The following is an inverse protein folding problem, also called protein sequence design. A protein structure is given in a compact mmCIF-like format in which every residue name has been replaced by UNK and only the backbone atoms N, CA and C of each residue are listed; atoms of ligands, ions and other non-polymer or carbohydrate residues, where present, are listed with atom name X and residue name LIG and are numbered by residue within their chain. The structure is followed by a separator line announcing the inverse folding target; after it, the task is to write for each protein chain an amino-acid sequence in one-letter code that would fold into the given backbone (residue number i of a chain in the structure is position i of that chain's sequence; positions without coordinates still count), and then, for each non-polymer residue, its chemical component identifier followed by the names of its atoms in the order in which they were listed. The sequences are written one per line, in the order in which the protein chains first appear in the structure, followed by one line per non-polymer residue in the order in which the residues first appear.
data_IF_904394028144
#
_entry.id   IF_904394028144
#
_cell.length_a   1.000
_cell.length_b   1.000
_cell.length_c   1.000
_cell.angle_alpha   90.00
_cell.angle_beta   90.00
_cell.angle_gamma   90.00
#
_symmetry.space_group_name_H-M   'P 1'
#
loop_
_entity.id
_entity.type
_entity.pdbx_description
1 polymer ?
#
# COMPACT_ATOMS: atom_id res chain seq x y z
N UNK A 1 14.16 -13.60 0.11
CA UNK A 1 14.08 -13.42 -1.45
C UNK A 1 12.94 -13.52 -1.64
N UNK A 2 12.79 -12.44 -2.12
CA UNK A 2 10.70 -12.29 -2.48
C UNK A 2 10.41 -13.92 -3.44
N UNK A 3 9.65 -14.42 -2.48
CA UNK A 3 8.68 -15.65 -3.50
C UNK A 3 7.77 -15.31 -4.05
N UNK A 4 7.89 -15.00 -5.09
CA UNK A 4 6.73 -15.32 -6.14
C UNK A 4 5.92 -16.51 -5.70
N UNK A 5 4.59 -16.72 -4.92
CA UNK A 5 4.67 -18.39 -5.00
C UNK A 5 3.41 -18.07 -5.76
N UNK A 6 4.01 -18.42 -6.89
CA UNK A 6 3.46 -18.89 -8.33
C UNK A 6 3.25 -20.70 -8.32
N UNK A 7 1.93 -20.87 -8.84
CA UNK A 7 1.88 -22.48 -8.64
C UNK A 7 3.01 -23.46 -8.88
N UNK A 8 4.18 -23.09 -9.26
CA UNK A 8 4.93 -23.96 -9.44
C UNK A 8 6.20 -23.97 -8.37
N UNK A 9 5.95 -23.08 -7.28
CA UNK A 9 6.95 -23.25 -6.00
C UNK A 9 7.17 -24.44 -5.18
N UNK A 10 8.25 -24.90 -4.87
CA UNK A 10 8.31 -26.06 -3.95
C UNK A 10 7.34 -26.40 -3.20
N UNK A 11 6.93 -24.78 -2.42
CA UNK A 11 5.93 -25.13 -1.64
C UNK A 11 4.31 -25.92 -2.34
N UNK A 12 4.06 -25.90 -3.19
CA UNK A 12 2.69 -26.19 -4.12
C UNK A 12 3.06 -27.56 -4.35
N UNK A 13 4.12 -28.30 -4.38
CA UNK A 13 4.98 -29.71 -3.91
C UNK A 13 5.03 -30.33 -2.63
N UNK A 14 3.54 -30.70 -2.26
CA UNK A 14 3.73 -31.02 -0.70
C UNK A 14 4.39 -32.57 -1.17
N UNK A 15 5.11 -33.26 -0.64
CA UNK A 15 5.76 -34.20 -0.45
C UNK A 15 4.74 -35.36 0.45
N UNK A 16 4.10 -34.59 0.99
CA UNK A 16 2.33 -35.59 1.34
C UNK A 16 1.51 -35.46 1.37
N UNK A 17 0.74 -36.65 1.08
CA UNK A 17 -0.64 -36.78 1.02
C UNK A 17 -1.50 -35.82 2.00
N UNK A 18 -2.27 -34.60 1.91
CA UNK A 18 -3.19 -34.24 2.48
C UNK A 18 -4.00 -35.35 2.52
N UNK A 19 -3.85 -35.97 3.83
CA UNK A 19 -5.51 -37.07 4.03
C UNK A 19 -6.59 -36.08 4.40
N UNK A 20 -6.84 -34.80 4.53
CA UNK A 20 -8.02 -33.98 5.07
C UNK A 20 -8.55 -33.58 3.75
N UNK A 21 -10.26 -34.49 3.78
CA UNK A 21 -11.25 -34.26 2.55
C UNK A 21 -11.64 -33.26 2.39
N UNK A 22 -11.22 -32.04 3.46
CA UNK A 22 -11.50 -30.85 3.17
C UNK A 22 -10.76 -29.50 2.98
N UNK A 23 -9.73 -30.04 2.46
CA UNK A 23 -8.51 -29.29 2.05
C UNK A 23 -8.74 -28.52 0.71
N UNK A 24 -8.63 -27.47 0.24
CA UNK A 24 -8.93 -27.04 -0.88
C UNK A 24 -8.16 -27.33 -2.20
N UNK A 25 -8.79 -27.70 -3.02
CA UNK A 25 -7.95 -28.52 -3.79
C UNK A 25 -6.83 -28.07 -4.36
N UNK A 26 -6.11 -29.07 -4.87
CA UNK A 26 -4.24 -28.51 -5.20
C UNK A 26 -4.56 -27.71 -6.50
N UNK A 27 -3.80 -26.45 -6.56
CA UNK A 27 -3.74 -25.87 -7.70
C UNK A 27 -3.03 -26.41 -8.51
N UNK A 28 -3.89 -27.06 -9.89
CA UNK A 28 -2.83 -27.39 -11.11
C UNK A 28 -2.04 -27.01 -11.89
N UNK A 29 -0.98 -27.53 -11.90
CA UNK A 29 0.43 -27.51 -12.49
C UNK A 29 0.48 -27.45 -13.58
N UNK A 30 -0.42 -28.08 -14.25
CA UNK A 30 -0.17 -28.69 -16.02
C UNK A 30 -0.96 -27.26 -16.60
N UNK A 31 0.02 -26.87 -17.25
CA UNK A 31 0.00 -25.86 -18.47
C UNK A 31 -1.47 -25.68 -18.92
N UNK A 32 -2.51 -24.85 -18.85
CA UNK A 32 -3.87 -24.45 -19.54
C UNK A 32 -5.00 -25.68 -18.65
N UNK A 33 -4.47 -26.18 -17.66
CA UNK A 33 -5.46 -26.53 -16.77
C UNK A 33 -5.13 -26.18 -15.52
N UNK A 34 -4.87 -24.93 -14.67
CA UNK A 34 -4.51 -23.80 -14.05
C UNK A 34 -5.90 -22.96 -14.60
N UNK A 35 -6.87 -22.84 -13.45
CA UNK A 35 -8.04 -21.61 -13.30
C UNK A 35 -7.14 -20.43 -13.95
N UNK A 36 -7.67 -19.71 -15.05
CA UNK A 36 -7.32 -18.63 -15.47
C UNK A 36 -7.18 -17.30 -14.68
N UNK A 37 -8.40 -17.68 -13.43
CA UNK A 37 -8.24 -16.73 -12.40
C UNK A 37 -6.63 -16.48 -11.33
N UNK A 38 -6.23 -18.26 -11.54
CA UNK A 38 -5.10 -18.13 -10.83
C UNK A 38 -3.62 -17.61 -11.37
N UNK A 39 -3.79 -17.28 -12.95
CA UNK A 39 -2.38 -16.49 -13.12
C UNK A 39 -3.00 -15.50 -13.16
N UNK A 40 -4.33 -14.75 -13.33
CA UNK A 40 -4.68 -13.51 -12.76
C UNK A 40 -4.20 -12.84 -11.42
N UNK A 41 -4.44 -13.75 -10.34
CA UNK A 41 -4.23 -13.64 -9.20
C UNK A 41 -2.98 -13.81 -8.86
N UNK A 42 -2.10 -14.42 -9.05
CA UNK A 42 -0.90 -14.30 -9.05
C UNK A 42 0.33 -13.36 -9.46
N UNK A 43 -0.55 -12.52 -10.00
CA UNK A 43 0.22 -11.26 -9.95
C UNK A 43 -0.24 -9.82 -9.16
N UNK A 44 -1.25 -10.16 -8.16
CA UNK A 44 -2.20 -9.46 -7.64
C UNK A 44 -1.74 -9.86 -6.33
N UNK A 45 -1.52 -11.15 -6.28
CA UNK A 45 -0.92 -11.88 -4.28
C UNK A 45 0.49 -11.32 -4.12
N UNK A 46 1.19 -10.75 -4.76
CA UNK A 46 2.31 -10.08 -4.64
C UNK A 46 2.23 -9.03 -3.06
N UNK A 47 2.90 -9.00 -2.06
CA UNK A 47 2.77 -8.05 -0.87
C UNK A 47 1.52 -7.18 -1.25
N UNK A 48 0.20 -7.81 -0.80
CA UNK A 48 -0.92 -6.47 -1.40
C UNK A 48 -0.82 -5.82 -0.61
N UNK A 49 -1.65 -4.52 -1.86
CA UNK A 49 -1.72 -3.08 -1.34
C UNK A 49 -2.62 -3.40 0.53
N UNK A 50 -1.94 -2.79 1.26
CA UNK A 50 -2.51 -3.33 2.92
C UNK A 50 -3.31 -2.38 3.29
N UNK A 51 -4.33 -2.30 3.75
CA UNK A 51 -5.64 -1.40 4.56
C UNK A 51 -5.02 -1.37 6.28
N UNK A 52 -4.55 0.32 6.27
CA UNK A 52 -4.66 0.37 7.87
C UNK A 52 -5.03 1.34 8.39
N UNK A 53 -5.81 1.17 9.24
CA UNK A 53 -6.59 2.14 10.14
C UNK A 53 -5.91 2.28 11.42
N UNK A 54 -6.38 4.16 11.48
CA UNK A 54 -6.59 4.67 13.19
C UNK A 54 -7.30 4.20 13.99
N UNK A 55 -6.83 3.21 14.72
CA UNK A 55 -8.25 2.62 15.76
C UNK A 55 -7.77 3.48 16.89
N UNK A 56 -8.61 3.52 17.75
CA UNK A 56 -8.50 4.19 19.38
C UNK A 56 -7.70 2.53 20.57
N UNK A 57 -8.28 1.44 19.86
CA UNK A 57 -8.06 0.62 20.40
C UNK A 57 -8.06 -0.75 18.94
N UNK A 58 -7.63 -2.48 20.20
CA UNK A 58 -7.21 -3.48 19.10
C UNK A 58 -8.89 -4.27 19.12
N UNK A 59 -10.01 -3.85 19.78
CA UNK A 59 -11.07 -4.94 19.57
C UNK A 59 -11.92 -4.18 18.18
N UNK A 60 -12.79 -5.66 18.11
CA UNK A 60 -13.24 -5.56 16.60
C UNK A 60 -14.10 -4.49 16.57
N UNK A 61 -14.71 -3.88 17.27
CA UNK A 61 -15.82 -2.77 17.63
C UNK A 61 -14.75 -1.53 17.01
N UNK A 62 -13.87 -1.08 17.76
CA UNK A 62 -13.09 0.41 17.55
C UNK A 62 -12.24 -0.27 16.19
N UNK A 63 -11.87 -0.92 15.70
CA UNK A 63 -11.28 -1.05 14.32
C UNK A 63 -12.31 -1.10 13.26
N UNK A 64 -13.59 -1.26 13.50
CA UNK A 64 -14.86 -1.57 12.73
C UNK A 64 -15.06 -0.13 12.68
N UNK A 65 -15.23 0.85 14.03
CA UNK A 65 -15.32 2.07 13.47
C UNK A 65 -14.44 2.71 13.12
N UNK A 66 -13.17 2.53 13.14
CA UNK A 66 -12.32 3.27 12.23
C UNK A 66 -12.19 3.16 10.80
N UNK A 67 -12.79 1.76 10.48
CA UNK A 67 -12.93 1.73 9.36
C UNK A 67 -14.43 2.59 8.46
N UNK A 68 -15.21 2.44 9.22
CA UNK A 68 -16.85 3.36 9.13
C UNK A 68 -16.81 4.94 8.91
N UNK A 69 -15.67 5.30 10.24
CA UNK A 69 -15.31 6.68 9.55
C UNK A 69 -14.39 7.36 8.95
N UNK A 70 -13.80 6.53 8.39
CA UNK A 70 -12.46 6.53 7.09
C UNK A 70 -11.57 6.90 7.71
N UNK A 71 -11.20 6.66 9.22
CA UNK A 71 -9.59 7.07 9.88
C UNK A 71 -8.56 5.84 8.92
N UNK A 72 -8.64 5.65 7.87
CA UNK A 72 -7.63 4.72 7.03
C UNK A 72 -7.07 5.27 5.98
N UNK A 73 -6.48 4.27 5.83
CA UNK A 73 -5.09 4.44 4.75
C UNK A 73 -4.41 3.46 3.68
N UNK A 74 -4.44 3.46 2.66
CA UNK A 74 -3.80 2.11 1.34
C UNK A 74 -2.36 2.22 1.24
N UNK A 75 -1.59 1.09 1.47
CA UNK A 75 -0.44 1.13 1.06
C UNK A 75 -0.07 0.53 -0.03
N UNK A 76 1.11 0.10 -1.26
CA UNK A 76 1.08 -0.84 -2.18
C UNK A 76 1.77 -2.00 -1.91
N UNK A 77 1.96 -2.09 -0.83
CA UNK A 77 2.27 -3.46 0.11
C UNK A 77 3.38 -3.11 0.70
N UNK A 78 4.18 -2.47 0.90
CA UNK A 78 4.29 -2.29 2.65
C UNK A 78 4.48 -1.27 3.72
N UNK A 79 4.51 -1.96 4.87
CA UNK A 79 4.21 -1.41 6.16
C UNK A 79 4.59 -0.02 6.32
N UNK A 80 4.42 0.71 5.39
CA UNK A 80 4.71 2.70 5.26
C UNK A 80 3.47 2.70 6.80
N UNK A 81 3.88 4.07 7.29
CA UNK A 81 2.71 4.61 8.30
C UNK A 81 2.58 6.31 7.58
N UNK A 82 1.34 6.53 7.57
CA UNK A 82 0.35 8.20 7.21
C UNK A 82 -0.17 8.13 8.16
N UNK A 83 -0.04 9.73 8.54
CA UNK A 83 -1.45 10.35 8.77
C UNK A 83 -0.95 11.62 8.37
N UNK A 84 -2.91 12.22 8.03
CA UNK A 84 -2.96 13.31 7.18
C UNK A 84 -4.14 14.06 7.36
N UNK A 85 -3.92 15.53 8.98
CA UNK A 85 -4.80 16.13 9.61
C UNK A 85 -5.24 17.18 8.91
N UNK A 86 -6.57 17.93 9.27
CA UNK A 86 -7.10 19.54 8.83
C UNK A 86 -6.58 19.98 10.57
N UNK A 87 -5.98 20.99 10.56
CA UNK A 87 -5.77 21.38 11.79
C UNK A 87 -6.24 22.66 12.14
N UNK A 88 -7.25 23.20 11.22
CA UNK A 88 -8.25 24.44 11.16
C UNK A 88 -9.48 24.34 11.30
N UNK A 89 -10.18 23.05 11.36
CA UNK A 89 -11.89 22.56 11.37
C UNK A 89 -12.05 23.61 12.34
N UNK A 90 -13.57 23.73 12.19
CA UNK A 90 -14.13 23.92 13.34
C UNK A 90 -14.43 23.12 14.06
N UNK A 91 -13.98 22.99 15.22
CA UNK A 91 -14.02 21.80 16.94
C UNK A 91 -12.40 21.62 16.70
N UNK A 92 -11.43 22.01 16.03
CA UNK A 92 -10.24 21.66 16.10
C UNK A 92 -9.54 20.84 14.75
N UNK A 93 -8.59 20.30 15.43
CA UNK A 93 -7.89 19.05 14.72
C UNK A 93 -9.04 18.22 14.20
N UNK A 94 -8.96 18.01 12.89
CA UNK A 94 -9.95 16.65 12.63
C UNK A 94 -8.96 15.54 11.71
N UNK A 95 -9.11 14.68 11.44
CA UNK A 95 -8.26 13.75 10.79
C UNK A 95 -8.48 13.28 9.58
N UNK A 96 -7.91 12.43 8.76
CA UNK A 96 -8.26 12.10 7.23
C UNK A 96 -9.59 11.26 7.33
N UNK A 97 -10.42 10.94 6.35
CA UNK A 97 -11.31 10.49 6.58
C UNK A 97 -13.07 11.87 7.00
N UNK A 98 -12.62 12.90 7.44
CA UNK A 98 -13.81 13.93 7.80
C UNK A 98 -13.88 14.51 6.36
N UNK A 99 -15.45 14.94 6.95
CA UNK A 99 -16.21 16.05 6.43
C UNK A 99 -16.88 17.06 6.81
N UNK A 100 -15.91 18.24 6.43
CA UNK A 100 -16.01 19.76 7.19
C UNK A 100 -16.76 20.37 6.50
N UNK A 101 -17.59 21.21 6.70
CA UNK A 101 -18.00 22.77 6.22
C UNK A 101 -17.49 23.95 6.84
N UNK A 102 -16.70 24.78 5.88
CA UNK A 102 -15.94 25.81 6.47
C UNK A 102 -15.24 26.61 5.39
N UNK A 103 -15.19 27.98 5.84
CA UNK A 103 -14.98 29.10 4.76
C UNK A 103 -13.59 29.83 4.77
N UNK A 104 -12.49 29.42 5.92
CA UNK A 104 -10.93 29.61 5.66
C UNK A 104 -10.77 28.73 5.28
N UNK A 105 -9.21 29.42 4.70
CA UNK A 105 -8.37 28.45 3.81
C UNK A 105 -8.12 27.40 5.02
N UNK A 106 -7.93 26.41 4.43
CA UNK A 106 -7.95 24.92 5.20
C UNK A 106 -6.05 24.90 5.30
N UNK A 107 -5.76 24.16 7.07
CA UNK A 107 -4.08 24.19 7.06
C UNK A 107 -4.18 22.62 7.05
N UNK A 108 -3.02 22.09 6.84
CA UNK A 108 -2.49 20.68 6.82
C UNK A 108 -1.99 20.13 7.78
N UNK A 109 -1.45 19.28 8.17
CA UNK A 109 -0.36 18.23 8.67
C UNK A 109 -0.55 16.74 8.02
N UNK A 110 0.50 16.58 7.56
CA UNK A 110 0.81 15.30 7.12
C UNK A 110 2.25 14.85 7.91
N UNK A 111 2.20 13.79 8.33
CA UNK A 111 3.45 12.99 8.46
C UNK A 111 3.27 11.24 8.35
N UNK A 112 4.05 10.83 7.95
CA UNK A 112 4.66 10.19 7.78
C UNK A 112 5.92 8.93 7.85
N UNK A 113 5.92 7.89 7.68
CA UNK A 113 7.35 6.97 8.11
C UNK A 113 7.57 6.11 7.46
N UNK A 114 8.49 5.93 6.43
CA UNK A 114 8.57 4.49 6.09
C UNK A 114 8.39 3.38 6.09
N UNK A 115 8.34 1.89 5.74
CA UNK A 115 8.35 0.92 6.34
C UNK A 115 10.36 0.18 7.32
N UNK A 116 9.74 -0.54 7.80
CA UNK A 116 11.28 -1.22 8.57
C UNK A 116 11.70 -1.80 7.14
N UNK A 117 13.25 -1.80 7.39
CA UNK A 117 14.15 -2.10 6.79
C UNK A 117 14.10 -3.84 6.69
N UNK A 118 13.86 -4.85 6.19
CA UNK A 118 13.42 -6.12 6.90
C UNK A 118 14.94 -6.80 6.70
N UNK A 119 15.63 -7.57 8.25
CA UNK A 119 16.80 -8.59 7.89
C UNK A 119 16.31 -9.96 7.45
N UNK A 120 17.45 -10.36 7.02
CA UNK A 120 17.07 -11.89 6.42
C UNK A 120 16.78 -13.04 7.56
N UNK A 121 16.17 -14.10 7.37
CA UNK A 121 15.76 -14.73 8.14
C UNK A 121 14.31 -14.72 9.03
N UNK A 122 13.69 -15.73 9.69
CA UNK A 122 12.55 -15.16 10.71
C UNK A 122 12.88 -14.76 12.23
N UNK A 123 12.43 -14.08 12.66
CA UNK A 123 12.71 -13.31 13.99
C UNK A 123 12.78 -14.05 15.08
N UNK A 124 13.65 -14.18 16.29
CA UNK A 124 14.01 -15.13 16.77
C UNK A 124 12.37 -15.78 17.70
N UNK A 125 11.60 -14.93 18.18
CA UNK A 125 10.63 -15.57 18.52
C UNK A 125 9.32 -15.98 17.71
N UNK A 126 9.77 -16.01 16.43
CA UNK A 126 9.11 -16.79 15.63
C UNK A 126 9.73 -18.82 15.52
N UNK A 127 10.94 -18.06 15.67
CA UNK A 127 11.92 -19.88 15.51
C UNK A 127 11.59 -20.44 17.13
N UNK A 128 11.58 -19.51 18.31
CA UNK A 128 11.48 -20.30 19.41
C UNK A 128 9.89 -20.82 19.67
N UNK A 129 8.89 -20.60 19.19
CA UNK A 129 7.58 -20.62 19.37
C UNK A 129 6.91 -21.74 17.96
N UNK A 130 7.47 -22.33 17.30
CA UNK A 130 7.54 -22.77 16.18
C UNK A 130 8.26 -23.81 15.48
N UNK A 131 7.90 -25.46 15.27
CA UNK A 131 9.04 -26.18 14.84
C UNK A 131 9.65 -25.61 13.57
N UNK A 132 10.69 -26.42 13.17
CA UNK A 132 11.16 -26.00 12.15
C UNK A 132 10.39 -26.20 10.66
N UNK A 133 9.83 -27.14 10.57
CA UNK A 133 8.79 -27.95 9.52
C UNK A 133 7.49 -26.95 9.61
N UNK A 134 7.16 -26.57 10.73
CA UNK A 134 5.69 -25.67 10.92
C UNK A 134 6.13 -24.10 10.29
N UNK A 135 7.41 -23.71 10.67
CA UNK A 135 7.71 -22.17 10.37
C UNK A 135 8.31 -22.42 8.55
N UNK A 136 8.63 -23.70 8.57
CA UNK A 136 9.12 -23.61 6.84
C UNK A 136 7.66 -23.73 5.75
N UNK A 137 6.77 -23.80 6.17
CA UNK A 137 5.45 -24.00 5.60
C UNK A 137 4.66 -23.32 6.03
N UNK A 138 5.01 -22.24 7.19
CA UNK A 138 3.92 -20.96 6.99
C UNK A 138 4.59 -19.73 6.68
N UNK A 139 5.61 -19.84 6.79
CA UNK A 139 6.44 -18.68 6.32
C UNK A 139 7.32 -18.68 4.77
N UNK A 140 7.28 -19.91 4.50
CA UNK A 140 8.59 -20.12 3.18
C UNK A 140 10.09 -19.32 3.13
N UNK A 141 10.43 -18.71 4.41
CA UNK A 141 11.61 -18.10 4.20
C UNK A 141 11.84 -16.71 4.75
N UNK A 142 10.18 -15.88 4.16
CA UNK A 142 10.01 -14.96 4.20
C UNK A 142 9.02 -14.40 5.21
N UNK A 143 9.30 -14.55 6.82
CA UNK A 143 9.18 -13.85 7.82
C UNK A 143 9.10 -12.56 7.66
N UNK A 144 8.16 -11.83 8.23
CA UNK A 144 8.32 -10.36 8.42
C UNK A 144 9.64 -10.08 9.64
N UNK A 145 10.38 -9.61 9.46
CA UNK A 145 11.57 -9.79 10.47
C UNK A 145 12.06 -8.33 10.40
N UNK A 146 11.38 -7.58 11.02
CA UNK A 146 12.26 -5.92 10.82
C UNK A 146 13.16 -5.45 11.61
N UNK A 147 14.12 -4.83 11.01
CA UNK A 147 14.81 -4.12 11.81
C UNK A 147 13.85 -2.57 12.10
N UNK A 148 15.18 -2.10 13.31
CA UNK A 148 14.80 -0.66 14.44
C UNK A 148 14.98 0.16 12.87
N UNK A 149 15.73 -0.08 11.77
CA UNK A 149 15.35 1.25 10.50
C UNK A 149 14.84 1.10 9.65
N UNK A 150 13.92 2.10 9.53
CA UNK A 150 12.84 2.49 8.72
C UNK A 150 13.65 2.87 7.27
N UNK A 151 13.00 2.75 6.37
CA UNK A 151 12.98 3.58 4.84
C UNK A 151 12.85 4.88 4.94
N UNK A 152 13.72 5.53 4.39
CA UNK A 152 13.15 6.85 3.79
C UNK A 152 12.31 7.39 2.88
N UNK A 153 11.30 8.38 3.70
CA UNK A 153 10.12 8.72 2.61
C UNK A 153 10.85 9.97 1.83
N UNK A 154 10.50 9.78 0.39
CA UNK A 154 11.24 10.45 -0.52
C UNK A 154 10.44 11.98 -0.35
N UNK A 155 8.99 11.25 -0.64
CA UNK A 155 8.61 12.98 -0.60
C UNK A 155 7.08 12.31 -0.05
N UNK A 156 6.34 13.45 0.32
CA UNK A 156 4.67 13.66 0.31
C UNK A 156 4.42 14.06 -0.99
N UNK A 157 3.53 13.93 -1.63
CA UNK A 157 2.49 15.01 -2.95
C UNK A 157 1.36 15.29 -2.26
N UNK A 158 0.41 15.99 -2.60
CA UNK A 158 -0.59 15.97 -2.24
C UNK A 158 -1.23 16.23 -3.22
N UNK A 159 -2.32 15.66 -3.53
CA UNK A 159 -3.79 15.44 -4.40
C UNK A 159 -4.89 16.47 -4.03
N UNK A 160 -5.76 17.23 -5.09
CA UNK A 160 -6.88 18.44 -4.56
C UNK A 160 -7.84 17.85 -5.66
N UNK A 161 -8.91 17.71 -5.88
CA UNK A 161 -9.89 17.74 -6.45
C UNK A 161 -11.28 18.62 -5.96
N UNK A 162 -11.39 18.93 -7.28
CA UNK A 162 -12.96 19.90 -6.81
C UNK A 162 -13.90 19.37 -7.41
N UNK A 163 -15.39 18.92 -7.40
CA UNK A 163 -16.02 18.51 -8.10
C UNK A 163 -16.71 19.23 -9.14
N UNK A 164 -17.28 19.01 -10.13
CA UNK A 164 -17.97 20.07 -11.05
C UNK A 164 -19.08 21.02 -10.57
N UNK A 165 -19.03 22.41 -10.73
CA UNK A 165 -19.92 23.27 -10.11
C UNK A 165 -21.23 23.61 -11.17
N UNK A 166 -20.93 23.04 -12.61
CA UNK A 166 -21.84 23.00 -13.38
C UNK A 166 -22.28 22.19 -14.35
N UNK A 167 -23.05 21.60 -15.05
CA UNK A 167 -22.75 20.72 -16.63
C UNK A 167 -22.14 21.34 -17.40
N UNK A 168 -21.47 20.17 -17.64
CA UNK A 168 -20.14 20.88 -19.06
C UNK A 168 -18.87 21.52 -18.70
N UNK A 169 -18.82 21.49 -17.28
CA UNK A 169 -17.21 22.07 -16.71
C UNK A 169 -16.13 21.40 -17.32
N UNK A 170 -14.90 21.72 -17.66
CA UNK A 170 -14.00 20.82 -18.08
C UNK A 170 -13.38 20.45 -16.81
N UNK A 171 -13.08 18.81 -16.74
CA UNK A 171 -12.83 17.73 -15.64
C UNK A 171 -11.36 18.30 -15.48
N UNK A 172 -10.61 18.14 -16.56
CA UNK A 172 -9.12 18.05 -16.69
C UNK A 172 -8.11 19.11 -15.37
N UNK A 173 -8.95 20.45 -15.66
CA UNK A 173 -8.49 21.24 -14.18
C UNK A 173 -8.83 21.32 -13.55
N UNK A 174 -9.69 20.08 -13.02
CA UNK A 174 -10.49 19.76 -11.37
C UNK A 174 -9.48 19.08 -10.97
N UNK A 175 -8.89 18.31 -11.43
CA UNK A 175 -8.31 16.96 -10.69
C UNK A 175 -6.55 17.66 -10.90
N UNK A 176 -5.98 17.86 -9.66
CA UNK A 176 -5.02 18.12 -9.46
C UNK A 176 -4.08 17.09 -8.87
N UNK A 177 -3.41 16.19 -9.69
CA UNK A 177 -2.51 15.39 -9.29
C UNK A 177 -1.34 15.49 -8.75
N UNK A 178 -0.59 15.50 -7.99
CA UNK A 178 0.51 16.32 -7.18
C UNK A 178 0.50 17.63 -7.02
N UNK A 179 -0.86 18.36 -6.80
CA UNK A 179 -0.39 20.09 -6.69
C UNK A 179 0.32 20.36 -5.80
N UNK A 180 0.89 19.65 -4.60
CA UNK A 180 1.85 20.43 -3.91
C UNK A 180 2.99 18.78 -3.82
N UNK A 181 3.99 19.40 -4.16
CA UNK A 181 5.21 18.03 -3.63
C UNK A 181 6.49 18.80 -2.60
N UNK A 182 6.20 17.81 -1.59
CA UNK A 182 7.43 17.85 -0.45
C UNK A 182 8.72 17.31 -0.89
N UNK A 183 9.79 17.33 -0.86
CA UNK A 183 11.50 16.52 -0.48
C UNK A 183 11.30 16.55 1.11
N UNK A 184 11.00 15.46 1.20
CA UNK A 184 11.50 14.58 3.01
C UNK A 184 13.05 14.51 2.67
N UNK A 185 13.55 15.63 3.42
CA UNK A 185 15.12 14.99 3.47
C UNK A 185 15.08 13.40 4.52
N UNK A 186 16.43 12.84 4.58
CA UNK A 186 16.93 11.72 5.32
C UNK A 186 16.76 11.64 6.92
N UNK A 187 15.26 11.53 7.49
CA UNK A 187 14.77 11.51 8.88
C UNK A 187 13.91 10.13 8.42
N UNK A 188 13.81 9.33 9.54
CA UNK A 188 13.14 8.68 9.54
C UNK A 188 11.62 8.64 9.27
N UNK A 189 11.25 9.89 9.52
CA UNK A 189 10.07 10.23 9.93
C UNK A 189 9.75 11.70 9.42
N UNK A 190 9.00 12.17 7.98
CA UNK A 190 9.00 13.06 7.52
C UNK A 190 7.38 13.78 7.95
N UNK A 191 7.43 14.70 8.35
CA UNK A 191 6.45 16.29 8.83
C UNK A 191 6.38 17.06 7.59
N UNK A 192 5.01 17.44 7.37
CA UNK A 192 4.77 19.18 6.61
C UNK A 192 3.90 19.54 6.76
N UNK A 193 3.55 21.04 7.03
CA UNK A 193 2.55 21.98 7.07
C UNK A 193 2.18 22.78 5.81
N UNK A 194 1.29 22.77 5.42
CA UNK A 194 0.60 23.55 4.50
C UNK A 194 -0.48 24.41 4.35
N UNK A 195 -0.93 25.26 3.81
CA UNK A 195 -2.28 25.64 3.48
C UNK A 195 -2.38 25.38 1.84
N UNK A 196 -3.66 25.50 1.91
CA UNK A 196 -4.64 26.38 0.65
C UNK A 196 -4.70 27.35 1.11
N UNK A 197 -4.23 28.34 0.39
CA UNK A 197 -4.43 29.84 0.41
C UNK A 197 -5.53 30.16 -0.94
N UNK A 198 -6.30 29.45 -2.01
CA UNK A 198 -6.89 29.24 -3.04
C UNK A 198 -7.94 28.80 -2.69
N UNK A 199 -8.38 28.01 -1.65
CA UNK A 199 -9.86 27.66 -1.18
C UNK A 199 -10.92 28.46 -1.48
N UNK A 200 -11.46 28.10 -2.57
CA UNK A 200 -12.76 28.90 -3.24
C UNK A 200 -14.09 28.66 -3.54
N UNK A 201 -13.54 26.70 -3.19
CA UNK A 201 -15.09 25.65 -3.51
C UNK A 201 -14.99 24.94 -3.16
N UNK A 202 -15.86 23.85 -3.10
CA UNK A 202 -15.49 22.28 -2.33
C UNK A 202 -14.53 21.88 -3.00
N UNK A 203 -14.04 21.22 -2.00
CA UNK A 203 -12.40 20.19 -2.80
C UNK A 203 -12.19 19.37 -1.99
N UNK A 204 -11.68 18.24 -2.42
CA UNK A 204 -11.00 16.94 -1.29
C UNK A 204 -9.35 17.00 -2.16
N UNK A 205 -9.11 16.77 -0.16
CA UNK A 205 -7.88 16.56 -0.31
C UNK A 205 -7.10 15.21 0.05
N UNK A 206 -6.30 14.45 -0.49
CA UNK A 206 -5.52 13.30 0.03
C UNK A 206 -4.25 13.47 -0.07
N UNK A 207 -3.53 12.94 0.82
CA UNK A 207 -2.02 12.96 0.96
C UNK A 207 -1.38 11.97 0.45
N UNK A 208 -0.40 11.66 -0.49
CA UNK A 208 0.52 10.25 -1.31
C UNK A 208 1.83 10.28 -0.21
N UNK A 209 2.38 9.24 0.58
CA UNK A 209 3.81 9.78 0.90
C UNK A 209 4.51 8.39 -0.64
N UNK A 210 5.72 9.10 -0.86
CA UNK A 210 6.44 7.62 -1.57
C UNK A 210 7.72 7.41 -0.73
N UNK A 211 7.78 6.24 -0.98
CA UNK A 211 9.19 5.75 -0.08
C UNK A 211 10.56 5.90 -1.15
N UNK A 212 10.94 5.92 -0.61
CA UNK A 212 12.80 5.53 -1.46
C UNK A 212 12.58 4.10 -1.96
N UNK A 213 12.85 4.17 -3.16
CA UNK A 213 12.72 2.73 -3.83
C UNK A 213 13.65 1.55 -3.72
N UNK A 214 12.38 0.46 -3.35
CA UNK A 214 13.28 -0.68 -3.21
C UNK A 214 12.74 -2.20 -4.46
N UNK A 215 13.00 -2.95 -4.08
CA UNK A 215 13.37 -4.27 -4.92
C UNK A 215 11.94 -4.54 -4.58
N UNK A 216 11.10 -4.60 -5.90
CA UNK A 216 9.57 -5.15 -6.08
C UNK A 216 9.32 -6.04 -7.04
N UNK A 217 8.64 -6.87 -7.13
CA UNK A 217 8.04 -7.76 -8.01
C UNK A 217 7.32 -6.65 -8.96
N UNK A 218 7.94 -6.85 -10.50
CA UNK A 218 7.44 -6.21 -11.68
C UNK A 218 7.22 -4.49 -10.95
N UNK A 219 8.68 -4.62 -10.54
CA UNK A 219 8.87 -2.55 -9.67
C UNK A 219 8.91 -2.27 -10.78
N UNK A 220 9.56 -2.46 -12.09
CA UNK A 220 10.20 -1.90 -13.04
C UNK A 220 8.99 -0.82 -13.76
N UNK A 221 9.21 0.80 -13.81
CA UNK A 221 8.24 1.59 -14.56
C UNK A 221 8.59 0.97 -15.69
N UNK A 222 7.51 0.89 -16.66
CA UNK A 222 7.06 0.43 -18.32
C UNK A 222 6.28 1.78 -18.61
N UNK A 223 6.74 3.14 -19.50
CA UNK A 223 6.47 3.30 -20.36
C UNK A 223 5.93 3.35 -21.73
N UNK A 224 4.79 3.72 -22.02
CA UNK A 224 3.89 3.08 -22.82
C UNK A 224 4.95 3.56 -24.45
N UNK A 225 5.17 2.44 -25.28
CA UNK A 225 5.71 2.08 -26.34
C UNK A 225 7.50 1.79 -26.19
N UNK A 226 7.04 1.28 -24.96
CA UNK A 226 8.89 0.19 -24.55
C UNK A 226 8.26 -1.41 -25.59
N UNK A 227 9.17 -1.65 -26.64
CA UNK A 227 8.72 -3.01 -27.27
C UNK A 227 9.11 -4.10 -25.98
N UNK A 228 9.95 -3.69 -25.23
CA UNK A 228 10.36 -4.57 -24.01
C UNK A 228 9.75 -4.20 -22.65
N UNK A 229 8.28 -4.47 -22.62
CA UNK A 229 7.32 -4.76 -21.80
C UNK A 229 7.91 -6.10 -21.30
N UNK A 230 8.37 -6.54 -19.97
CA UNK A 230 8.05 -7.98 -19.70
C UNK A 230 7.78 -7.64 -18.29
N UNK A 231 6.54 -8.21 -18.51
CA UNK A 231 5.92 -8.93 -16.89
C UNK A 231 6.36 -10.07 -16.74
N UNK A 232 6.37 -9.87 -15.56
CA UNK A 232 6.55 -11.28 -14.57
C UNK A 232 5.49 -11.66 -14.49
N UNK A 233 5.35 -13.52 -15.46
CA UNK A 233 4.21 -14.45 -14.87
C UNK A 233 4.25 -15.08 -14.02
N UNK A 234 3.74 -15.14 -12.84
CA UNK A 234 3.69 -16.43 -11.66
C UNK A 234 3.47 -17.88 -12.73
N UNK A 235 4.10 -18.27 -13.95
CA UNK A 235 3.86 -19.12 -14.72
C UNK A 235 4.53 -19.51 -15.26
N UNK A 236 4.83 -20.69 -16.03
CA UNK A 236 6.36 -21.37 -17.24
C UNK A 236 6.41 -20.18 -18.23
N UNK A 237 5.68 -18.75 -17.87
CA UNK A 237 6.18 -17.91 -19.19
C UNK A 237 7.43 -17.11 -18.63
N UNK A 238 7.77 -17.67 -17.34
CA UNK A 238 9.10 -16.58 -16.57
C UNK A 238 9.55 -17.87 -15.48
N UNK A 239 11.32 -17.58 -16.14
CA UNK A 239 12.56 -18.62 -15.84
C UNK A 239 12.20 -18.69 -14.43
N UNK A 240 12.27 -19.49 -14.08
CA UNK A 240 12.35 -19.88 -12.17
C UNK A 240 13.15 -19.46 -11.42
N UNK A 241 14.30 -18.97 -12.17
CA UNK A 241 16.05 -18.10 -11.66
C UNK A 241 15.07 -16.69 -11.56
N UNK A 242 14.53 -15.99 -12.49
CA UNK A 242 14.04 -14.66 -12.40
C UNK A 242 13.19 -14.10 -11.09
N UNK A 243 13.94 -13.68 -9.88
CA UNK A 243 13.22 -13.10 -9.33
C UNK A 243 12.19 -11.99 -9.70
N UNK A 244 11.93 -11.43 -11.02
CA UNK A 244 11.46 -10.18 -11.33
C UNK A 244 11.51 -9.32 -10.87
N UNK A 245 12.43 -8.58 -10.19
CA UNK A 245 12.84 -7.20 -9.18
C UNK A 245 12.78 -6.32 -10.06
N UNK A 246 12.23 -5.34 -9.88
CA UNK A 246 12.40 -3.99 -10.40
C UNK A 246 12.62 -2.83 -9.29
N UNK A 247 13.37 -1.71 -8.84
CA UNK A 247 13.18 -0.52 -7.94
C UNK A 247 11.87 0.09 -8.09
N UNK A 248 11.29 -0.11 -7.18
CA UNK A 248 9.43 0.86 -6.97
C UNK A 248 9.82 1.47 -5.92
N UNK A 249 8.98 2.83 -6.28
CA UNK A 249 8.86 3.49 -5.07
C UNK A 249 7.76 3.55 -4.60
N UNK A 250 7.40 2.56 -3.83
CA UNK A 250 6.31 1.93 -2.58
C UNK A 250 5.85 3.27 -2.31
N UNK A 251 4.59 3.12 -2.03
CA UNK A 251 3.54 4.56 -1.84
C UNK A 251 2.39 4.07 -0.31
N UNK A 252 2.02 5.14 -0.02
CA UNK A 252 1.02 5.20 0.96
C UNK A 252 -0.11 6.56 0.43
N UNK A 253 -1.62 5.97 0.66
CA UNK A 253 -2.27 6.99 -0.01
C UNK A 253 -3.54 7.19 1.28
N UNK A 254 -3.47 8.67 1.82
CA UNK A 254 -4.66 8.70 2.80
C UNK A 254 -5.95 8.79 2.82
N UNK A 255 -6.92 8.33 3.54
CA UNK A 255 -8.24 8.88 3.11
C UNK A 255 -8.21 10.20 2.67
N UNK A 256 -9.73 10.60 1.96
CA UNK A 256 -9.70 11.96 1.77
C UNK A 256 -10.26 12.66 2.81
N UNK A 257 -9.92 14.55 2.96
CA UNK A 257 -10.31 14.98 3.52
C UNK A 257 -11.35 15.70 2.91
N UNK A 258 -12.53 15.82 3.31
CA UNK A 258 -13.87 16.58 2.08
C UNK A 258 -13.72 17.52 3.07
N UNK A 259 -13.97 18.84 1.65
CA UNK A 259 -14.53 20.23 2.88
C UNK A 259 -15.36 20.93 1.91
N UNK A 260 -17.21 21.08 2.08
CA UNK A 260 -17.53 21.65 1.67
C UNK A 260 -17.69 23.52 2.39
N UNK A 261 -18.06 23.58 1.30
CA UNK A 261 -18.12 25.75 1.46
C UNK A 261 -19.56 25.86 2.20
N UNK A 262 -19.61 26.55 3.16
CA UNK A 262 -20.75 26.99 3.41
C UNK A 262 -21.64 27.98 2.32
#
# INVERSE_FOLDING_TARGET
MTFATGVKSKMWEYKHEAKDINFPELPKIIPGEASPDTERVSSFVYPGGILAVHSEGRSNDQIWAALKNKNVYGTSGPRILLWFDITNAPGGKQPMGSEITMSQNPKFVVRAAGSFKQKEGCPVESIDSLSPERLEYLCAGECYNPSNQRHIIERIEIVKITPQSYAGEAISPLIQDSWKTFSCSSQSECLIEFEDSNYSRDSVYYARAIQEPTLAINGRQFTAGDEDFKLCKGSFRTELSDDCLGLAGERAWSSPIYLNKP
#
